data_IF_696223191999
#
_entry.id   IF_696223191999
#
_cell.length_a   1.000
_cell.length_b   1.000
_cell.length_c   1.000
_cell.angle_alpha   90.00
_cell.angle_beta   90.00
_cell.angle_gamma   90.00
#
_symmetry.space_group_name_H-M   'P 1'
#
loop_
_entity.id
_entity.type
_entity.pdbx_description
1 polymer ?
#
# COMPACT_ATOMS: atom_id res chain seq x y z
N UNK A 1 3.86 15.35 -0.58
CA UNK A 1 3.51 13.55 -0.57
C UNK A 1 3.96 12.90 -1.00
N UNK A 2 4.29 11.64 -0.08
CA UNK A 2 5.29 10.41 -0.41
C UNK A 2 4.39 9.53 -0.93
N UNK A 3 4.32 8.73 -1.64
CA UNK A 3 3.50 7.34 -1.96
C UNK A 3 4.91 6.30 -1.90
N UNK A 4 4.06 5.14 -0.50
CA UNK A 4 5.40 3.99 -0.58
C UNK A 4 4.27 2.85 -1.09
N UNK A 5 4.76 1.84 -1.84
CA UNK A 5 4.64 0.45 -1.90
C UNK A 5 5.27 -0.95 -1.18
N UNK A 6 4.85 -1.72 -0.61
CA UNK A 6 5.82 -2.50 0.42
C UNK A 6 5.94 -3.73 -0.54
N UNK A 7 7.49 -3.57 -0.93
CA UNK A 7 7.66 -4.85 -1.63
C UNK A 7 8.60 -5.72 -0.68
N UNK A 8 7.96 -6.13 0.42
CA UNK A 8 8.84 -7.09 1.25
C UNK A 8 8.32 -8.55 1.09
N UNK A 9 7.01 -8.52 0.79
CA UNK A 9 7.18 -9.94 0.07
C UNK A 9 5.70 -11.00 0.95
N UNK A 10 5.58 -10.37 2.30
CA UNK A 10 4.28 -10.85 2.99
C UNK A 10 2.78 -10.05 2.66
N UNK A 11 1.61 -10.74 2.80
CA UNK A 11 0.88 -9.35 2.14
C UNK A 11 0.73 -8.76 3.65
N UNK A 12 0.70 -7.12 2.96
CA UNK A 12 0.62 -6.30 3.98
C UNK A 12 -0.93 -6.16 3.72
N UNK A 13 -2.01 -6.20 5.23
CA UNK A 13 -3.08 -5.81 5.17
C UNK A 13 -4.07 -5.11 6.22
N UNK A 14 -2.93 -4.19 6.79
CA UNK A 14 -3.03 -3.23 8.13
C UNK A 14 -3.57 -2.22 7.05
N UNK A 15 -4.82 -1.60 7.75
CA UNK A 15 -5.50 -0.32 7.56
C UNK A 15 -5.38 0.89 9.03
N UNK A 16 -4.49 1.58 8.84
CA UNK A 16 -3.94 2.63 10.22
C UNK A 16 -3.83 4.00 9.48
N UNK A 17 -3.90 4.87 10.13
CA UNK A 17 -3.83 5.82 10.23
C UNK A 17 -3.32 6.56 11.37
N UNK A 18 -2.00 7.24 11.60
CA UNK A 18 -1.44 8.06 12.59
C UNK A 18 -1.60 9.48 12.33
N UNK A 19 -2.05 10.38 13.35
CA UNK A 19 -2.30 11.45 13.05
C UNK A 19 -1.58 12.38 14.33
N UNK A 20 -0.74 13.53 13.99
CA UNK A 20 0.02 13.89 14.97
C UNK A 20 0.88 12.66 16.00
N UNK A 21 0.88 13.50 17.04
CA UNK A 21 1.71 12.56 18.38
C UNK A 21 1.16 11.59 19.32
N UNK A 22 -0.49 11.69 18.89
CA UNK A 22 -1.59 11.21 20.14
C UNK A 22 -2.68 10.41 19.09
N UNK A 23 -2.86 10.49 18.18
CA UNK A 23 -4.28 10.02 17.28
C UNK A 23 -3.74 8.79 16.65
N UNK A 24 -4.28 7.37 16.93
CA UNK A 24 -4.04 6.33 16.66
C UNK A 24 -5.40 5.38 16.01
N UNK A 25 -5.21 5.52 14.37
CA UNK A 25 -6.82 4.93 13.98
C UNK A 25 -6.64 3.06 13.34
N UNK A 26 -7.07 2.52 13.75
CA UNK A 26 -6.93 1.39 12.89
C UNK A 26 -8.12 0.38 13.12
N UNK A 27 -8.29 -0.12 11.86
CA UNK A 27 -9.72 -1.07 11.53
C UNK A 27 -9.75 -1.62 10.08
N UNK A 28 -10.72 -1.69 9.47
CA UNK A 28 -11.22 -2.12 8.11
C UNK A 28 -11.42 -1.66 6.77
N UNK A 29 -11.43 -0.19 7.02
CA UNK A 29 -11.62 0.74 5.64
C UNK A 29 -10.59 0.97 5.21
N UNK A 30 -10.48 0.35 3.80
CA UNK A 30 -10.04 0.83 2.65
C UNK A 30 -10.42 2.68 1.97
N UNK A 31 -9.17 3.06 1.47
CA UNK A 31 -9.36 4.44 1.09
C UNK A 31 -10.02 4.26 -0.53
N UNK A 32 -11.22 3.94 -0.42
CA UNK A 32 -11.69 3.88 -1.59
C UNK A 32 -12.84 3.66 -1.56
N UNK A 33 -13.92 4.38 -2.42
CA UNK A 33 -15.49 4.45 -2.84
C UNK A 33 -16.25 3.34 -2.45
N UNK A 34 -15.96 1.85 -2.39
CA UNK A 34 -16.77 0.91 -2.31
C UNK A 34 -16.37 0.94 -0.39
N UNK A 35 -15.29 1.20 -0.15
CA UNK A 35 -15.37 0.85 0.96
C UNK A 35 -16.25 2.07 1.82
N UNK A 36 -16.25 3.16 1.08
CA UNK A 36 -17.34 4.51 1.45
C UNK A 36 -18.81 4.62 1.58
N UNK A 37 -19.10 4.00 0.89
CA UNK A 37 -20.34 3.92 0.21
C UNK A 37 -21.38 2.38 0.13
N UNK A 38 -20.57 1.82 0.09
CA UNK A 38 -21.33 0.25 -0.07
C UNK A 38 -20.92 -1.23 1.18
N UNK A 39 -19.53 -0.95 1.76
CA UNK A 39 -19.20 -1.58 2.65
C UNK A 39 -19.60 -1.75 3.88
N UNK A 40 -20.02 -2.27 4.82
CA UNK A 40 -19.55 -1.91 6.59
C UNK A 40 -18.33 -2.00 7.06
N UNK A 41 -17.64 -1.03 7.37
CA UNK A 41 -16.68 -0.69 7.91
C UNK A 41 -16.65 -0.48 9.14
N UNK A 42 -15.31 -0.52 9.88
CA UNK A 42 -15.12 -0.12 11.52
C UNK A 42 -13.80 0.55 11.88
N UNK A 43 -14.21 1.87 12.17
CA UNK A 43 -12.53 1.97 12.51
C UNK A 43 -12.63 2.64 14.39
N UNK A 44 -11.46 2.44 15.36
CA UNK A 44 -11.63 2.59 16.39
C UNK A 44 -10.23 3.78 16.34
N UNK A 45 -10.88 4.40 16.91
CA UNK A 45 -10.13 5.72 17.25
C UNK A 45 -9.54 5.95 18.88
N UNK A 46 -8.21 5.87 18.99
CA UNK A 46 -7.40 6.36 19.74
C UNK A 46 -6.98 7.17 20.15
N UNK A 47 -7.04 8.00 21.23
CA UNK A 47 -6.24 9.36 21.62
C UNK A 47 -5.35 9.07 23.00
N UNK A 48 -4.52 9.11 22.64
CA UNK A 48 -3.10 8.14 22.95
C UNK A 48 -1.65 8.15 22.47
N UNK A 49 -0.79 8.96 23.14
CA UNK A 49 1.31 8.64 22.90
C UNK A 49 1.17 7.68 22.80
N UNK A 50 1.24 7.19 23.62
CA UNK A 50 2.34 5.32 23.83
C UNK A 50 1.67 5.04 22.54
N UNK A 51 -0.21 4.78 22.41
CA UNK A 51 -0.54 3.71 21.24
C UNK A 51 -0.04 4.05 20.02
N UNK A 52 0.10 5.90 19.54
CA UNK A 52 0.17 6.34 18.59
C UNK A 52 1.81 5.65 17.74
N UNK A 53 3.00 5.87 19.08
CA UNK A 53 4.13 5.54 19.08
C UNK A 53 4.12 4.26 18.28
N UNK A 54 3.52 3.58 19.55
CA UNK A 54 4.09 2.08 18.62
C UNK A 54 3.47 1.96 17.22
N UNK A 55 2.24 2.31 16.68
CA UNK A 55 1.43 2.30 15.45
C UNK A 55 2.35 3.17 14.67
N UNK A 56 3.13 4.12 15.09
CA UNK A 56 4.26 4.51 13.75
C UNK A 56 5.74 3.53 13.63
N UNK A 57 5.86 2.87 14.87
CA UNK A 57 6.51 2.48 14.63
C UNK A 57 6.74 1.06 14.08
N UNK A 58 5.40 0.46 14.16
CA UNK A 58 5.32 -0.91 13.22
C UNK A 58 4.96 -0.52 11.89
N UNK A 59 4.67 0.81 11.06
CA UNK A 59 4.59 1.58 9.83
C UNK A 59 5.70 1.95 9.39
N UNK A 60 7.13 2.39 9.97
CA UNK A 60 7.84 2.70 10.27
C UNK A 60 9.01 1.60 9.41
N UNK A 61 8.52 0.30 10.35
CA UNK A 61 9.36 -1.06 9.94
C UNK A 61 8.71 -1.81 8.96
N UNK A 62 7.17 -1.43 8.36
CA UNK A 62 7.37 -1.74 7.05
C UNK A 62 7.51 -0.62 5.91
N UNK A 63 7.70 0.55 6.25
CA UNK A 63 8.53 1.41 5.25
C UNK A 63 10.07 1.23 4.93
N UNK A 64 10.80 0.47 5.45
CA UNK A 64 11.97 -0.28 5.19
C UNK A 64 11.60 -1.03 3.95
N UNK A 65 10.76 -1.74 3.83
CA UNK A 65 11.05 -3.00 2.90
C UNK A 65 10.00 -2.18 1.81
N UNK A 66 9.69 -0.94 1.60
CA UNK A 66 8.53 -0.26 1.07
C UNK A 66 9.81 0.56 -0.47
N UNK A 67 8.93 0.52 -1.54
CA UNK A 67 9.83 1.33 -2.65
C UNK A 67 8.75 2.56 -2.71
N UNK A 68 9.37 3.79 -3.32
CA UNK A 68 9.19 4.97 -3.45
C UNK A 68 8.31 5.22 -4.67
N UNK A 69 6.78 5.39 -4.74
CA UNK A 69 6.39 5.39 -5.80
C UNK A 69 6.19 6.65 -6.46
N UNK A 70 6.53 7.19 -7.92
CA UNK A 70 6.39 8.36 -8.60
C UNK A 70 5.44 8.62 -9.63
N UNK A 71 4.61 10.03 -9.89
CA UNK A 71 3.40 10.31 -10.12
C UNK A 71 3.04 8.99 -11.22
N UNK A 72 4.13 9.26 -12.03
CA UNK A 72 4.23 8.57 -13.24
C UNK A 72 3.66 7.02 -13.47
N UNK A 73 3.86 6.16 -11.81
CA UNK A 73 3.42 5.07 -11.62
C UNK A 73 5.10 3.73 -11.70
N UNK A 74 6.10 4.89 -11.86
CA UNK A 74 7.61 3.76 -12.08
C UNK A 74 7.94 4.06 -10.45
N UNK A 75 9.41 3.41 -9.95
CA UNK A 75 9.54 3.40 -8.62
C UNK A 75 11.09 3.74 -8.73
N UNK A 76 11.29 4.58 -7.74
CA UNK A 76 12.35 5.50 -7.52
C UNK A 76 13.28 4.54 -6.23
N UNK A 77 14.02 4.07 -6.50
CA UNK A 77 15.43 2.96 -5.93
C UNK A 77 16.29 3.85 -5.26
N UNK A 78 16.33 3.38 -4.25
CA UNK A 78 17.23 3.66 -2.53
C UNK A 78 18.60 3.05 -3.17
N UNK A 79 19.65 3.36 -3.03
CA UNK A 79 20.73 2.90 -3.41
C UNK A 79 20.85 1.59 -2.87
N UNK A 80 20.52 0.99 -1.85
CA UNK A 80 20.44 -0.30 -1.43
C UNK A 80 19.35 -1.13 -1.50
N UNK A 81 18.50 -0.74 -2.12
CA UNK A 81 16.90 -1.62 -2.69
C UNK A 81 17.06 -1.87 -4.27
N UNK A 82 16.71 -3.56 -3.99
CA UNK A 82 16.24 -4.23 -5.07
C UNK A 82 14.86 -4.46 -5.20
N UNK A 83 14.18 -4.21 -6.40
CA UNK A 83 13.03 -4.04 -6.84
C UNK A 83 12.61 -5.91 -6.53
N UNK A 84 11.77 -6.22 -6.58
CA UNK A 84 11.73 -7.66 -6.86
C UNK A 84 11.28 -8.07 -7.75
N UNK A 85 11.90 -8.73 -8.59
CA UNK A 85 11.89 -9.44 -10.06
C UNK A 85 10.66 -10.29 -9.91
N UNK A 86 9.79 -9.86 -10.67
CA UNK A 86 8.47 -10.96 -10.88
C UNK A 86 9.55 -12.34 -11.23
N UNK A 87 8.62 -13.62 -11.24
CA UNK A 87 9.29 -14.76 -11.99
C UNK A 87 8.80 -14.90 -12.92
N UNK A 88 10.10 -15.24 -14.04
CA UNK A 88 9.76 -15.03 -15.56
C UNK A 88 8.78 -15.55 -15.86
N UNK A 89 7.70 -16.68 -15.40
CA UNK A 89 6.91 -17.25 -15.90
C UNK A 89 5.37 -16.20 -15.70
N UNK A 90 5.94 -15.54 -14.58
CA UNK A 90 4.55 -13.88 -14.08
C UNK A 90 4.77 -13.05 -15.01
N UNK A 91 6.05 -12.93 -15.36
CA UNK A 91 6.40 -11.78 -16.23
C UNK A 91 5.55 -11.73 -17.49
N UNK A 92 6.01 -13.58 -17.81
CA UNK A 92 5.41 -13.43 -19.28
C UNK A 92 3.67 -13.66 -19.55
N UNK A 93 3.10 -13.88 -18.64
CA UNK A 93 1.68 -13.88 -18.00
C UNK A 93 0.99 -12.75 -18.00
N UNK A 94 1.73 -11.61 -17.88
CA UNK A 94 0.87 -10.36 -17.33
C UNK A 94 1.10 -9.69 -18.58
N UNK A 95 2.54 -9.94 -19.19
CA UNK A 95 2.71 -9.15 -20.64
C UNK A 95 1.52 -9.73 -21.84
N UNK A 96 1.07 -11.02 -21.51
CA UNK A 96 0.61 -11.52 -22.80
C UNK A 96 -1.04 -11.14 -22.56
N UNK A 97 -1.39 -10.76 -21.27
CA UNK A 97 -2.50 -10.68 -21.07
C UNK A 97 -2.87 -9.21 -21.49
N UNK A 98 -1.59 -8.29 -21.02
CA UNK A 98 -1.82 -6.89 -21.64
C UNK A 98 -1.93 -6.85 -22.77
N UNK A 99 -1.71 -7.40 -23.40
CA UNK A 99 -1.30 -7.84 -25.31
C UNK A 99 -3.07 -8.21 -25.69
N UNK A 100 -3.24 -8.98 -24.99
CA UNK A 100 -4.82 -9.58 -25.60
C UNK A 100 -6.00 -8.79 -24.84
N UNK A 101 -5.96 -8.05 -23.53
CA UNK A 101 -6.42 -7.52 -23.00
C UNK A 101 -6.57 -6.00 -22.50
N UNK A 102 -5.24 -5.42 -22.93
CA UNK A 102 -4.54 -3.80 -23.04
C UNK A 102 -5.93 -2.76 -23.85
N UNK A 103 -6.63 -3.53 -24.85
CA UNK A 103 -7.81 -2.38 -25.52
C UNK A 103 -8.63 -2.97 -24.87
N UNK A 104 -9.21 -3.51 -23.61
CA UNK A 104 -10.51 -4.10 -22.94
C UNK A 104 -10.72 -2.64 -22.04
N UNK A 105 -9.22 -2.23 -21.71
CA UNK A 105 -9.22 -1.11 -20.27
C UNK A 105 -10.10 0.43 -20.62
N UNK A 106 -10.07 0.51 -21.99
CA UNK A 106 -10.45 1.88 -22.62
C UNK A 106 -12.21 1.72 -22.29
N UNK A 107 -12.83 0.26 -22.21
CA UNK A 107 -14.28 -0.07 -22.42
C UNK A 107 -14.69 0.58 -21.36
N UNK A 108 -13.95 0.16 -19.98
CA UNK A 108 -14.51 0.11 -18.67
C UNK A 108 -13.94 1.60 -17.77
#
# INVERSE_FOLDING_TARGET
MKILEYDGGVSYHGKSIAIDDDVAIIGSFNLDPRSTYLSTELMLVINGEDTNRQLVQNMCDYEKDALEVNRDGSYSLREDQNARELTGKKYIRVKLFHLLFGWARNFF
#
